data_IF_744241354180
#
_entry.id   IF_744241354180
#
_cell.length_a   1.000
_cell.length_b   1.000
_cell.length_c   1.000
_cell.angle_alpha   90.00
_cell.angle_beta   90.00
_cell.angle_gamma   90.00
#
_symmetry.space_group_name_H-M   'P 1'
#
loop_
_entity.id
_entity.type
_entity.pdbx_description
1 polymer ?
#
# COMPACT_ATOMS: atom_id res chain seq x y z
N UNK A 1 -17.73 30.31 -2.33
CA UNK A 1 -17.52 29.02 -1.98
C UNK A 1 -16.65 28.10 -3.53
N UNK A 2 -17.36 28.54 -4.63
CA UNK A 2 -16.52 27.93 -5.72
C UNK A 2 -14.93 28.26 -5.85
N UNK A 3 -14.57 29.80 -5.61
CA UNK A 3 -13.12 29.64 -5.52
C UNK A 3 -12.19 29.22 -4.95
N UNK A 4 -12.81 28.85 -3.43
CA UNK A 4 -12.18 28.02 -2.42
C UNK A 4 -12.09 26.21 -2.78
N UNK A 5 -12.81 25.49 -3.52
CA UNK A 5 -13.16 24.61 -4.00
C UNK A 5 -11.90 24.43 -5.36
N UNK A 6 -11.85 25.21 -6.27
CA UNK A 6 -10.10 25.76 -7.12
C UNK A 6 -9.13 26.06 -6.48
N UNK A 7 -9.25 26.32 -5.17
CA UNK A 7 -7.76 26.36 -4.72
C UNK A 7 -7.18 25.14 -4.03
N UNK A 8 -8.50 24.63 -3.64
CA UNK A 8 -8.28 22.72 -2.95
C UNK A 8 -7.73 22.24 -4.25
N UNK A 9 -8.24 22.31 -5.32
CA UNK A 9 -8.37 21.07 -6.44
C UNK A 9 -6.62 21.20 -7.20
N UNK A 10 -6.19 22.49 -7.16
CA UNK A 10 -4.79 23.64 -7.12
C UNK A 10 -3.96 22.69 -6.70
N UNK A 11 -4.27 22.99 -4.69
CA UNK A 11 -3.29 22.61 -3.82
C UNK A 11 -3.37 20.84 -3.80
N UNK A 12 -4.35 20.22 -4.06
CA UNK A 12 -4.10 18.89 -4.48
C UNK A 12 -3.32 17.84 -5.87
N UNK A 13 -2.85 19.23 -7.03
CA UNK A 13 -2.37 18.73 -7.70
C UNK A 13 -0.54 18.97 -7.72
N UNK A 14 -0.13 19.57 -6.94
CA UNK A 14 1.00 19.68 -6.51
C UNK A 14 1.70 18.76 -5.75
N UNK A 15 2.74 18.02 -6.26
CA UNK A 15 3.49 17.14 -5.71
C UNK A 15 4.85 17.93 -5.00
N UNK A 16 4.34 17.90 -3.64
CA UNK A 16 5.25 18.50 -3.15
C UNK A 16 5.18 18.52 -1.33
N UNK A 17 6.50 17.94 -0.74
CA UNK A 17 6.26 17.57 0.62
C UNK A 17 5.56 18.50 1.41
N UNK A 18 4.55 17.66 2.27
CA UNK A 18 4.90 16.54 2.82
C UNK A 18 3.19 15.36 1.77
N UNK A 19 2.77 16.19 1.30
CA UNK A 19 2.09 15.48 0.53
C UNK A 19 2.07 14.59 -0.48
N UNK A 20 3.28 13.46 -0.83
CA UNK A 20 3.26 12.71 -1.48
C UNK A 20 1.95 11.78 -1.94
N UNK A 21 2.17 11.03 -2.99
CA UNK A 21 1.34 9.82 -3.32
C UNK A 21 1.54 8.85 -1.84
N UNK A 22 0.55 7.86 -1.59
CA UNK A 22 1.22 6.87 -0.37
C UNK A 22 1.00 5.41 -1.48
N UNK A 23 1.70 4.68 -1.70
CA UNK A 23 1.05 3.05 -1.72
C UNK A 23 1.31 2.51 -0.79
N UNK A 24 -0.18 1.75 0.19
CA UNK A 24 -0.01 0.91 0.85
C UNK A 24 0.22 -0.51 0.37
N UNK A 25 1.05 -1.04 0.75
CA UNK A 25 1.75 -2.71 0.76
C UNK A 25 1.34 -3.27 1.79
N UNK A 26 -0.10 -3.99 1.65
CA UNK A 26 -0.45 -5.16 2.78
C UNK A 26 0.61 -6.36 2.97
N UNK A 27 0.15 -6.75 4.51
CA UNK A 27 0.36 -7.98 4.34
C UNK A 27 0.16 -9.04 3.67
N UNK A 28 0.76 -10.08 4.11
CA UNK A 28 0.39 -11.74 3.46
C UNK A 28 -0.88 -12.23 4.13
N UNK A 29 -1.88 -12.73 3.15
CA UNK A 29 -3.12 -13.60 3.60
C UNK A 29 -2.50 -15.06 4.10
N UNK A 30 -2.64 -15.68 5.18
CA UNK A 30 -1.96 -16.88 5.39
C UNK A 30 -3.31 -18.06 4.18
N UNK A 31 -4.75 -17.84 4.41
CA UNK A 31 -5.42 -18.69 4.29
C UNK A 31 -6.39 -18.41 3.43
N UNK A 32 -6.95 -19.47 2.26
CA UNK A 32 -7.85 -19.04 1.17
C UNK A 32 -8.88 -18.41 2.02
N UNK A 33 -9.92 -18.74 2.85
CA UNK A 33 -10.84 -17.29 3.76
C UNK A 33 -9.98 -16.29 3.93
N UNK A 34 -8.82 -15.64 4.63
CA UNK A 34 -8.46 -14.74 4.54
C UNK A 34 -8.05 -14.41 3.17
N UNK A 35 -7.53 -14.79 2.32
CA UNK A 35 -7.38 -13.96 0.72
C UNK A 35 -8.89 -13.46 0.20
N UNK A 36 -9.73 -14.74 0.27
CA UNK A 36 -11.23 -14.02 0.19
C UNK A 36 -11.74 -12.76 0.65
N UNK A 37 -11.59 -12.59 2.05
CA UNK A 37 -12.07 -12.07 3.01
C UNK A 37 -11.09 -10.65 2.52
N UNK A 38 -9.96 -10.66 2.54
CA UNK A 38 -8.64 -9.33 1.88
C UNK A 38 -9.45 -9.27 0.69
N UNK A 39 -9.94 -9.80 -0.45
CA UNK A 39 -10.12 -9.36 -1.71
C UNK A 39 -11.45 -8.88 -1.63
N UNK A 40 -12.25 -8.78 -0.88
CA UNK A 40 -13.34 -8.29 -0.06
C UNK A 40 -13.60 -7.05 0.36
N UNK A 41 -12.74 -6.63 0.79
CA UNK A 41 -12.34 -5.25 2.01
C UNK A 41 -11.13 -4.67 1.28
N UNK A 42 -11.06 -3.30 0.99
CA UNK A 42 -9.94 -3.06 0.41
C UNK A 42 -9.18 -2.61 1.39
N UNK A 43 -9.57 -2.48 2.51
CA UNK A 43 -8.72 -1.99 3.78
C UNK A 43 -7.99 -2.78 4.50
N UNK A 44 -8.44 -4.06 4.57
CA UNK A 44 -7.99 -5.10 4.92
C UNK A 44 -8.37 -5.50 6.46
N UNK A 45 -9.35 -5.28 6.68
CA UNK A 45 -9.47 -5.26 8.50
C UNK A 45 -9.14 -4.01 8.74
N UNK A 46 -8.58 -3.24 8.17
CA UNK A 46 -8.54 -1.79 8.72
C UNK A 46 -9.91 -1.24 7.92
N UNK A 47 -10.96 -1.56 8.54
CA UNK A 47 -12.19 -0.87 7.88
C UNK A 47 -12.38 0.32 8.71
N UNK A 48 -13.44 1.08 8.13
CA UNK A 48 -13.67 2.39 9.11
C UNK A 48 -14.31 2.01 10.49
N UNK A 49 -14.30 2.13 11.80
CA UNK A 49 -15.28 1.88 12.60
C UNK A 49 -15.11 0.22 12.90
N UNK A 50 -14.30 -0.95 12.74
CA UNK A 50 -13.83 -1.84 13.06
C UNK A 50 -14.06 -2.10 14.40
N UNK A 51 -14.89 -2.34 15.45
CA UNK A 51 -14.83 -2.42 17.07
C UNK A 51 -13.97 -3.91 17.32
N UNK A 52 -12.80 -3.44 18.00
CA UNK A 52 -12.15 -5.04 18.40
C UNK A 52 -12.59 -5.19 20.08
N UNK A 53 -12.49 -5.87 20.23
CA UNK A 53 -13.08 -6.82 21.69
C UNK A 53 -11.55 -7.08 22.59
N UNK A 54 -11.30 -6.76 23.14
CA UNK A 54 -10.32 -7.72 23.84
C UNK A 54 -10.59 -7.61 25.69
N UNK A 55 -10.18 -8.99 26.19
CA UNK A 55 -10.26 -9.05 26.96
C UNK A 55 -8.76 -8.38 27.97
N UNK A 56 -9.13 -7.45 29.15
CA UNK A 56 -8.02 -6.70 30.02
C UNK A 56 -7.74 -7.95 31.54
N UNK A 57 -6.40 -7.73 32.00
CA UNK A 57 -5.56 -8.57 32.84
C UNK A 57 -6.62 -9.29 33.64
N UNK A 58 -7.66 -8.18 33.90
CA UNK A 58 -8.73 -8.21 34.83
C UNK A 58 -9.81 -8.87 34.92
N UNK A 59 -10.33 -9.50 33.75
CA UNK A 59 -11.34 -10.26 33.25
C UNK A 59 -12.04 -9.42 32.45
N UNK A 60 -11.97 -8.23 32.66
CA UNK A 60 -13.06 -7.00 32.12
C UNK A 60 -13.04 -7.33 30.15
N UNK A 61 -13.77 -6.84 29.51
CA UNK A 61 -14.01 -6.85 27.91
C UNK A 61 -13.90 -5.32 27.60
N UNK A 62 -12.91 -4.78 27.13
CA UNK A 62 -12.25 -3.57 26.46
C UNK A 62 -13.05 -3.57 24.98
N UNK A 63 -13.79 -2.51 25.13
CA UNK A 63 -13.57 -2.20 23.46
C UNK A 63 -12.93 -1.47 23.16
N UNK A 64 -12.40 -1.60 21.98
CA UNK A 64 -11.38 -0.69 21.03
C UNK A 64 -11.98 -0.39 19.60
N UNK A 65 -12.34 1.19 19.53
CA UNK A 65 -12.49 1.61 17.55
C UNK A 65 -10.72 1.66 17.18
N UNK A 66 -11.31 0.54 16.42
CA UNK A 66 -10.06 1.00 15.58
C UNK A 66 -10.83 2.13 14.23
N UNK A 67 -9.71 3.15 14.29
CA UNK A 67 -9.86 3.77 12.69
C UNK A 67 -8.70 3.85 12.11
N UNK A 68 -9.21 2.99 10.68
CA UNK A 68 -7.89 2.84 9.73
C UNK A 68 -7.04 3.80 9.51
N UNK A 69 -5.69 3.81 9.84
CA UNK A 69 -4.47 4.85 9.42
C UNK A 69 -5.35 5.85 7.78
N UNK A 70 -5.65 4.74 7.09
CA UNK A 70 -5.53 5.00 5.64
C UNK A 70 -7.37 6.28 5.67
N UNK A 71 -7.97 5.90 6.85
CA UNK A 71 -9.00 6.77 6.58
C UNK A 71 -9.08 8.18 7.09
N UNK A 72 -8.06 8.16 8.37
CA UNK A 72 -7.35 9.71 8.44
C UNK A 72 -6.69 10.21 7.70
N UNK A 73 -5.67 9.73 7.10
CA UNK A 73 -4.96 10.59 5.63
C UNK A 73 -6.13 11.09 4.70
N UNK A 74 -7.35 10.50 4.57
CA UNK A 74 -8.18 10.86 3.62
C UNK A 74 -8.94 12.09 4.43
N UNK A 75 -9.66 11.79 5.27
CA UNK A 75 -10.45 12.91 6.39
C UNK A 75 -9.46 14.57 6.48
N UNK A 76 -8.54 13.65 7.70
CA UNK A 76 -7.24 14.89 7.66
C UNK A 76 -6.76 15.66 6.76
N UNK A 77 -6.53 14.79 5.70
CA UNK A 77 -5.54 15.16 4.75
C UNK A 77 -5.47 15.39 3.63
N UNK A 78 -6.91 15.07 3.36
CA UNK A 78 -7.22 15.01 1.93
C UNK A 78 -6.95 13.93 0.91
N UNK A 79 -6.32 12.78 1.05
CA UNK A 79 -6.08 11.87 0.24
C UNK A 79 -7.68 11.21 -0.22
N UNK A 80 -6.82 10.53 -1.48
CA UNK A 80 -8.05 10.11 -2.12
C UNK A 80 -7.64 8.54 -2.26
N UNK A 81 -8.89 7.87 -2.07
CA UNK A 81 -8.62 6.53 -2.34
C UNK A 81 -8.64 6.04 -3.71
N UNK A 82 -7.88 5.43 -4.45
CA UNK A 82 -7.92 5.67 -6.02
C UNK A 82 -8.51 4.20 -6.63
N UNK A 83 -8.28 3.41 -5.19
CA UNK A 83 -8.79 1.99 -5.63
C UNK A 83 -10.38 2.19 -5.75
N UNK A 84 -11.08 3.05 -4.86
CA UNK A 84 -12.92 3.39 -5.51
C UNK A 84 -13.14 4.01 -6.82
N UNK A 85 -12.49 4.36 -7.32
CA UNK A 85 -12.84 4.34 -8.82
C UNK A 85 -12.81 3.63 -9.96
N UNK A 86 -12.49 2.05 -9.18
CA UNK A 86 -12.83 1.30 -10.58
C UNK A 86 -11.91 0.91 -12.14
N UNK A 87 -11.31 2.06 -11.45
CA UNK A 87 -10.37 2.29 -13.17
C UNK A 87 -8.84 2.99 -12.60
N UNK A 88 -7.85 1.99 -12.94
CA UNK A 88 -6.22 2.34 -12.97
C UNK A 88 -6.18 3.41 -14.35
N UNK A 89 -7.28 3.71 -14.87
CA UNK A 89 -8.06 4.18 -16.04
C UNK A 89 -8.04 5.90 -16.12
N UNK A 90 -7.75 6.49 -14.85
CA UNK A 90 -8.03 7.78 -14.54
C UNK A 90 -7.33 8.50 -15.15
N UNK A 91 -7.30 9.04 -16.58
CA UNK A 91 -5.88 10.13 -17.47
C UNK A 91 -5.38 11.12 -16.61
N UNK A 92 -6.06 11.32 -14.98
CA UNK A 92 -5.00 12.06 -13.89
C UNK A 92 -5.26 11.94 -12.90
N UNK A 93 -4.45 11.39 -11.92
CA UNK A 93 -4.59 11.37 -10.66
C UNK A 93 -4.11 12.32 -9.37
N UNK A 94 -5.09 12.74 -8.86
CA UNK A 94 -4.15 13.96 -7.73
C UNK A 94 -2.84 13.66 -7.52
N UNK A 95 -1.54 14.35 -6.95
CA UNK A 95 -1.08 14.31 -5.86
C UNK A 95 -1.44 13.55 -4.54
N UNK A 96 -2.02 13.96 -4.12
CA UNK A 96 -2.45 12.91 -2.34
C UNK A 96 -3.50 11.82 -2.80
N UNK A 97 -3.11 11.00 -3.43
CA UNK A 97 -3.57 9.57 -3.92
C UNK A 97 -3.25 8.77 -3.06
N UNK A 98 -4.13 7.54 -2.61
CA UNK A 98 -3.87 6.61 -2.24
C UNK A 98 -3.74 5.05 -2.41
N UNK A 99 -2.95 4.57 -3.00
CA UNK A 99 -2.85 3.27 -3.49
C UNK A 99 -2.66 2.12 -2.95
N UNK A 100 -3.46 1.03 -2.60
CA UNK A 100 -3.36 -0.31 -2.54
C UNK A 100 -2.72 -0.86 -3.50
N UNK A 101 -1.36 -1.61 -2.91
CA UNK A 101 -1.15 -2.98 -3.41
C UNK A 101 -1.33 -4.02 -3.35
N UNK A 102 -1.89 -4.80 -4.13
CA UNK A 102 -2.57 -6.21 -4.02
C UNK A 102 -2.01 -7.11 -4.35
N UNK A 103 -0.99 -7.15 -4.38
CA UNK A 103 0.13 -8.20 -4.81
C UNK A 103 -0.48 -9.44 -4.85
N UNK A 104 -1.28 -10.28 -3.59
CA UNK A 104 -1.83 -11.72 -3.70
C UNK A 104 -2.78 -11.44 -4.24
N UNK A 105 -3.73 -11.06 -5.13
CA UNK A 105 -4.77 -11.13 -5.80
C UNK A 105 -4.23 -11.94 -6.78
N UNK A 106 -3.38 -11.59 -7.36
CA UNK A 106 -2.56 -13.06 -8.43
C UNK A 106 -2.71 -14.50 -7.41
N UNK A 107 -2.82 -14.84 -6.69
CA UNK A 107 -3.28 -15.84 -5.89
C UNK A 107 -4.64 -16.57 -5.86
N UNK A 108 -5.48 -15.71 -6.35
CA UNK A 108 -7.00 -16.20 -6.04
C UNK A 108 -7.16 -16.32 -8.00
N UNK A 109 -7.57 -17.48 -8.13
CA UNK A 109 -7.80 -17.65 -9.58
C UNK A 109 -9.20 -17.10 -9.81
N UNK A 110 -10.09 -16.38 -9.24
CA UNK A 110 -10.75 -15.48 -10.44
C UNK A 110 -10.16 -14.10 -10.41
N UNK A 111 -9.19 -13.56 -9.59
CA UNK A 111 -8.68 -12.40 -10.01
C UNK A 111 -6.98 -12.55 -10.54
N UNK A 112 -6.22 -13.87 -10.45
CA UNK A 112 -5.11 -13.49 -11.23
C UNK A 112 -5.11 -15.12 -11.70
N UNK A 113 -3.56 -15.70 -11.55
CA UNK A 113 -3.18 -16.95 -11.80
C UNK A 113 -3.78 -17.96 -11.57
N UNK A 114 -3.88 -17.78 -9.88
CA UNK A 114 -3.84 -18.41 -8.97
C UNK A 114 -2.68 -19.44 -8.14
N UNK A 115 -1.71 -18.54 -8.25
CA UNK A 115 -0.06 -18.71 -7.92
C UNK A 115 0.68 -17.95 -7.21
N UNK A 116 0.17 -17.95 -6.00
CA UNK A 116 1.03 -16.96 -4.55
C UNK A 116 2.66 -16.51 -5.30
N UNK A 117 2.94 -15.13 -5.54
CA UNK A 117 4.09 -14.21 -6.20
C UNK A 117 4.52 -14.34 -5.17
N UNK A 118 6.30 -14.93 -5.27
CA UNK A 118 7.65 -15.00 -4.35
C UNK A 118 7.75 -13.17 -3.75
N UNK A 119 8.69 -12.84 -3.14
CA UNK A 119 8.56 -11.64 -2.54
C UNK A 119 9.38 -10.94 -3.59
N UNK A 120 10.42 -11.29 -4.56
CA UNK A 120 11.00 -10.46 -5.35
C UNK A 120 9.76 -10.32 -6.80
N UNK A 121 9.30 -10.99 -6.65
CA UNK A 121 7.53 -10.63 -8.25
C UNK A 121 6.90 -9.93 -7.32
N UNK A 122 6.45 -9.81 -6.15
CA UNK A 122 5.68 -9.13 -6.22
C UNK A 122 6.45 -7.74 -5.50
N UNK A 123 7.88 -7.66 -5.12
CA UNK A 123 8.03 -6.06 -5.35
C UNK A 123 9.06 -5.72 -6.78
N UNK A 124 8.81 -6.22 -7.87
CA UNK A 124 9.01 -6.16 -9.19
C UNK A 124 7.60 -5.02 -9.64
N UNK A 125 6.46 -5.98 -9.10
CA UNK A 125 4.97 -5.53 -9.59
C UNK A 125 5.17 -4.17 -8.56
N UNK A 126 5.25 -4.07 -7.54
CA UNK A 126 5.45 -2.87 -6.48
C UNK A 126 6.54 -1.63 -7.26
N UNK A 127 7.24 -1.98 -7.74
CA UNK A 127 8.30 -1.23 -8.90
C UNK A 127 7.62 -0.33 -9.76
N UNK A 128 6.57 -1.34 -10.87
CA UNK A 128 5.87 -1.09 -12.09
C UNK A 128 4.64 -0.03 -11.51
N UNK A 129 3.99 -0.43 -10.43
CA UNK A 129 3.05 0.40 -9.53
C UNK A 129 3.14 1.78 -9.50
N UNK A 130 4.65 1.92 -9.08
CA UNK A 130 5.35 3.32 -8.71
C UNK A 130 5.26 4.21 -9.96
N UNK A 131 6.13 2.92 -11.03
CA UNK A 131 6.49 4.12 -12.08
C UNK A 131 4.43 4.37 -12.98
N UNK A 132 3.69 3.26 -13.13
CA UNK A 132 2.48 3.60 -13.16
C UNK A 132 1.76 4.82 -12.64
N UNK A 133 1.83 5.02 -11.51
CA UNK A 133 1.67 5.96 -10.46
C UNK A 133 2.39 7.35 -10.60
N UNK A 134 3.51 7.26 -11.19
CA UNK A 134 3.93 8.57 -11.11
C UNK A 134 3.59 9.47 -12.75
N UNK A 135 3.29 8.20 -13.77
CA UNK A 135 2.76 8.56 -14.98
C UNK A 135 1.32 9.00 -14.85
N UNK A 136 0.36 8.48 -14.37
CA UNK A 136 -1.00 9.15 -14.07
C UNK A 136 -0.90 10.17 -13.00
N UNK A 137 -0.25 10.43 -12.25
CA UNK A 137 -0.28 11.60 -11.33
C UNK A 137 1.01 12.65 -12.27
N UNK A 138 1.48 13.35 -13.00
CA UNK A 138 2.08 13.70 -13.70
C UNK A 138 2.39 14.12 -15.40
N UNK A 139 1.08 12.96 -15.72
CA UNK A 139 1.27 13.00 -17.13
C UNK A 139 2.37 13.32 -17.83
N UNK A 140 2.46 13.85 -18.81
CA UNK A 140 3.83 14.61 -19.74
C UNK A 140 4.43 15.33 -18.85
N UNK A 141 4.27 15.78 -17.81
CA UNK A 141 5.15 17.49 -17.31
C UNK A 141 6.22 16.44 -16.55
N UNK A 142 7.50 16.87 -17.72
CA UNK A 142 8.71 16.33 -17.23
C UNK A 142 9.26 17.00 -16.27
N UNK A 143 9.00 17.98 -15.41
CA UNK A 143 9.20 18.70 -14.16
C UNK A 143 8.48 18.30 -12.92
N UNK A 144 7.29 17.92 -13.45
CA UNK A 144 6.61 17.16 -12.15
C UNK A 144 6.99 15.87 -11.51
N UNK A 145 7.66 14.67 -13.63
CA UNK A 145 8.44 13.70 -13.04
C UNK A 145 9.38 13.26 -12.44
N UNK A 146 10.16 14.20 -13.01
CA UNK A 146 11.79 14.42 -11.82
C UNK A 146 11.07 15.03 -10.44
N UNK A 147 10.31 15.72 -10.23
CA UNK A 147 10.01 15.81 -8.85
C UNK A 147 9.20 14.71 -8.07
N UNK A 148 8.76 13.85 -8.86
CA UNK A 148 8.13 12.87 -8.23
C UNK A 148 8.49 12.21 -7.23
N UNK A 149 7.65 12.18 -6.04
CA UNK A 149 8.10 10.78 -5.08
C UNK A 149 6.64 10.61 -4.29
N UNK A 150 7.33 9.50 -3.93
CA UNK A 150 6.31 8.35 -3.55
C UNK A 150 6.36 8.44 -1.82
N UNK A 151 5.56 7.84 -1.10
CA UNK A 151 5.39 7.28 0.56
C UNK A 151 5.19 5.60 0.02
N UNK A 152 5.81 4.69 0.94
CA UNK A 152 5.25 3.20 1.37
C UNK A 152 5.17 3.09 2.22
N UNK A 153 4.09 3.01 2.98
CA UNK A 153 3.14 2.53 4.23
C UNK A 153 3.02 0.81 4.02
N UNK A 154 3.69 0.12 4.64
CA UNK A 154 3.91 -1.25 4.74
C UNK A 154 3.58 -2.30 5.88
N UNK A 155 2.52 -3.21 5.69
CA UNK A 155 2.29 -3.99 6.61
C UNK A 155 3.08 -5.45 6.39
N UNK A 156 3.53 -5.99 7.69
CA UNK A 156 3.74 -7.22 7.76
C UNK A 156 4.64 -7.97 6.82
N UNK A 157 4.50 -8.82 6.16
CA UNK A 157 5.63 -9.01 4.77
C UNK A 157 5.67 -7.68 3.95
N UNK A 158 4.85 -6.68 3.55
CA UNK A 158 4.57 -5.95 2.62
C UNK A 158 5.76 -4.93 2.96
N UNK A 159 6.68 -5.17 4.29
CA UNK A 159 7.48 -4.38 4.59
C UNK A 159 8.87 -5.04 3.64
N UNK A 160 8.38 -6.40 3.87
CA UNK A 160 9.99 -7.08 3.31
C UNK A 160 9.87 -7.12 2.00
N UNK A 161 8.33 -6.86 1.02
CA UNK A 161 8.36 -6.63 -0.16
C UNK A 161 9.44 -5.14 -0.70
N UNK A 162 8.68 -4.16 0.28
CA UNK A 162 9.45 -2.99 0.16
C UNK A 162 10.83 -3.04 0.32
N UNK A 163 11.35 -3.81 1.51
CA UNK A 163 12.84 -3.96 1.67
C UNK A 163 13.46 -4.25 0.02
N UNK A 164 12.69 -5.30 -0.39
CA UNK A 164 13.35 -6.38 -1.46
C UNK A 164 13.65 -5.34 -2.73
N UNK A 165 12.22 -3.98 -2.83
CA UNK A 165 12.29 -3.11 -3.85
C UNK A 165 13.63 -2.18 -3.54
N UNK A 166 13.94 -2.02 -2.40
CA UNK A 166 15.01 -1.02 -2.29
C UNK A 166 16.21 -1.66 -1.88
N UNK A 167 16.30 -2.78 -2.00
CA UNK A 167 17.95 -3.37 -1.64
C UNK A 167 18.48 -4.11 -2.87
N UNK A 168 17.78 -4.73 -3.96
CA UNK A 168 17.87 -5.47 -4.63
C UNK A 168 17.63 -4.69 -6.04
N UNK A 169 19.14 -4.87 -6.46
CA UNK A 169 19.38 -4.01 -7.88
C UNK A 169 18.59 -4.51 -9.07
N UNK A 170 18.24 -6.18 -8.85
CA UNK A 170 17.76 -6.50 -10.17
C UNK A 170 15.83 -6.35 -10.19
N UNK A 171 15.39 -6.09 -8.74
CA UNK A 171 14.34 -5.75 -9.26
C UNK A 171 13.97 -4.67 -9.10
N UNK A 172 14.54 -3.73 -8.97
CA UNK A 172 14.44 -2.28 -9.39
C UNK A 172 15.80 -1.55 -9.67
N UNK A 173 14.92 -1.20 -10.97
CA UNK A 173 16.58 0.54 -11.25
C UNK A 173 16.46 1.33 -10.33
N UNK A 174 17.56 2.33 -10.42
CA UNK A 174 17.96 3.09 -9.75
C UNK A 174 17.12 4.14 -9.36
N UNK A 175 16.54 4.73 -10.26
CA UNK A 175 15.14 5.41 -10.67
C UNK A 175 14.17 5.27 -9.98
N UNK A 176 13.50 3.96 -9.78
CA UNK A 176 12.36 3.76 -8.87
C UNK A 176 12.81 3.63 -8.02
N UNK A 177 13.87 3.35 -7.25
CA UNK A 177 14.18 3.28 -5.95
C UNK A 177 14.76 4.53 -5.57
N UNK A 178 14.61 5.75 -6.15
CA UNK A 178 14.77 7.12 -5.79
C UNK A 178 13.76 7.61 -5.85
N UNK A 179 12.76 7.35 -6.46
CA UNK A 179 11.36 8.09 -6.38
C UNK A 179 10.02 7.45 -5.06
N UNK A 180 11.19 6.96 -4.31
CA UNK A 180 10.96 6.33 -2.74
C UNK A 180 11.59 7.13 -1.67
N UNK A 181 10.46 8.34 -1.24
CA UNK A 181 11.11 9.34 -0.38
C UNK A 181 11.13 8.78 1.19
N UNK A 182 10.17 7.92 1.53
CA UNK A 182 10.28 7.40 2.98
C UNK A 182 9.43 6.20 2.62
N UNK A 183 9.41 5.28 3.59
CA UNK A 183 8.91 3.72 3.95
C UNK A 183 8.47 3.61 5.22
N UNK A 184 7.26 3.25 5.60
CA UNK A 184 6.99 3.29 7.24
C UNK A 184 6.35 2.03 7.39
N UNK A 185 7.11 0.80 8.06
CA UNK A 185 7.01 -0.64 8.09
C UNK A 185 6.61 -0.63 9.66
N UNK A 186 5.05 -1.42 9.88
CA UNK A 186 4.52 -1.66 11.05
C UNK A 186 4.35 -3.34 10.91
N UNK A 187 4.46 -4.26 12.12
CA UNK A 187 4.45 -5.74 12.07
C UNK A 187 5.23 -5.98 11.16
N UNK A 188 6.65 -5.77 10.92
CA UNK A 188 6.97 -6.48 9.72
C UNK A 188 8.01 -7.34 10.34
N UNK A 189 8.96 -8.71 9.82
CA UNK A 189 8.98 -9.16 10.62
C UNK A 189 10.63 -9.35 9.76
N UNK A 190 11.73 -8.10 10.21
CA UNK A 190 12.60 -7.97 9.22
C UNK A 190 13.64 -9.23 9.56
N UNK A 191 13.47 -10.03 10.18
CA UNK A 191 14.32 -11.29 10.79
C UNK A 191 14.14 -12.55 10.69
N UNK A 192 12.69 -11.89 10.16
CA UNK A 192 12.23 -13.50 9.40
C UNK A 192 10.95 -13.57 10.92
N UNK A 193 10.42 -14.53 10.50
CA UNK A 193 9.10 -15.70 10.84
C UNK A 193 9.78 -16.98 11.20
N UNK A 194 10.24 -17.25 12.66
CA UNK A 194 10.06 -18.75 12.91
C UNK A 194 9.12 -19.04 13.29
N UNK A 195 8.20 -20.84 12.93
CA UNK A 195 7.59 -21.19 12.93
C UNK A 195 7.53 -22.67 12.85
N UNK A 196 7.99 -23.43 14.19
CA UNK A 196 8.11 -24.71 15.00
C UNK A 196 9.88 -25.21 13.85
N UNK A 197 10.79 -23.97 13.83
CA UNK A 197 12.38 -23.99 13.47
C UNK A 197 12.08 -23.99 12.35
N UNK A 198 11.06 -23.75 11.48
CA UNK A 198 11.21 -23.51 10.23
C UNK A 198 11.30 -21.93 9.62
N UNK A 199 11.88 -21.32 8.90
CA UNK A 199 12.24 -19.85 8.28
C UNK A 199 11.53 -20.29 6.95
N UNK A 200 9.88 -19.04 7.85
CA UNK A 200 9.14 -18.73 6.77
C UNK A 200 9.67 -18.18 5.48
N UNK A 201 10.40 -17.30 5.63
CA UNK A 201 10.88 -17.12 4.07
C UNK A 201 11.40 -17.90 3.38
N UNK A 202 12.02 -19.30 3.89
CA UNK A 202 12.45 -20.44 2.80
C UNK A 202 11.07 -21.29 2.97
N UNK A 203 9.88 -21.00 3.05
CA UNK A 203 8.47 -21.67 3.21
C UNK A 203 8.33 -21.34 1.60
N UNK A 204 8.04 -20.09 1.64
CA UNK A 204 7.37 -18.90 0.76
C UNK A 204 8.06 -18.85 -0.78
N UNK A 205 9.10 -19.31 -0.61
CA UNK A 205 10.14 -19.62 -1.97
C UNK A 205 10.04 -20.91 -2.19
N UNK A 206 8.99 -22.14 -1.98
CA UNK A 206 8.56 -23.36 -2.66
C UNK A 206 7.21 -22.93 -3.21
#
# INVERSE_FOLDING_TARGET
MELDRDARMLAMAKIERPFFPIIYVRGYAMTRDEIVQTTSTPYMGFEAGSTKVRQAQDGSIVKFVFESPLVRLMKDYNYRDVYAAGSEQSDKLPARSLVIHRYYDEADPAFGSGKTPSITEAATALGQRITRLRDSVCGEDVAARKAFRVYLVAHSMGGLICRCLLQNPDVATAEIRAMVDKVFTYATPHNGIELGGINVPSFLSM
#
